data_IF_194716020784
#
_entry.id   IF_194716020784
#
_cell.length_a   1.000
_cell.length_b   1.000
_cell.length_c   1.000
_cell.angle_alpha   90.00
_cell.angle_beta   90.00
_cell.angle_gamma   90.00
#
_symmetry.space_group_name_H-M   'P 1'
#
loop_
_entity.id
_entity.type
_entity.pdbx_description
1 polymer ?
#
# COMPACT_ATOMS: atom_id res chain seq x y z
N UNK A 1 -30.48 29.26 36.14
CA UNK A 1 -29.97 28.76 36.76
C UNK A 1 -30.59 27.80 37.52
N UNK A 2 -30.54 26.38 37.62
CA UNK A 2 -31.50 25.39 37.50
C UNK A 2 -32.45 25.04 36.56
N UNK A 3 -32.92 23.70 36.02
CA UNK A 3 -32.68 22.50 37.10
C UNK A 3 -31.79 21.34 36.58
N UNK A 4 -30.67 20.97 35.89
CA UNK A 4 -30.07 20.10 36.07
C UNK A 4 -30.32 19.17 37.17
N UNK A 5 -30.03 19.14 38.35
CA UNK A 5 -30.67 18.80 39.55
C UNK A 5 -31.54 18.11 39.55
N UNK A 6 -32.62 17.95 38.61
CA UNK A 6 -33.77 17.23 38.73
C UNK A 6 -33.97 16.25 37.56
N UNK A 7 -33.04 16.18 36.93
CA UNK A 7 -32.53 15.02 35.83
C UNK A 7 -32.00 13.94 36.64
N UNK A 8 -30.84 14.52 37.98
CA UNK A 8 -29.97 13.06 37.92
C UNK A 8 -31.31 12.46 39.58
N UNK A 9 -32.17 13.50 39.84
CA UNK A 9 -32.54 12.87 41.03
C UNK A 9 -33.98 11.80 40.71
N UNK A 10 -34.64 12.11 39.31
CA UNK A 10 -35.45 11.06 38.46
C UNK A 10 -34.70 10.24 38.01
N UNK A 11 -33.27 10.17 37.53
CA UNK A 11 -32.59 9.00 37.23
C UNK A 11 -31.90 7.81 38.56
N UNK A 12 -31.92 8.74 39.60
CA UNK A 12 -31.68 7.77 40.82
C UNK A 12 -32.72 6.98 41.14
N UNK A 13 -33.68 7.61 40.87
CA UNK A 13 -35.05 7.37 41.58
C UNK A 13 -35.40 6.53 40.84
N UNK A 14 -35.78 6.27 39.49
CA UNK A 14 -35.78 5.39 38.85
C UNK A 14 -34.93 4.24 38.64
N UNK A 15 -33.86 4.46 39.00
CA UNK A 15 -32.53 3.29 39.02
C UNK A 15 -32.67 2.34 40.81
N UNK A 16 -33.02 3.43 41.23
CA UNK A 16 -33.67 2.56 42.53
C UNK A 16 -34.98 1.51 42.51
N UNK A 17 -35.59 2.11 41.88
CA UNK A 17 -37.32 1.02 41.89
C UNK A 17 -36.37 0.26 40.80
N UNK A 18 -35.73 0.49 39.25
CA UNK A 18 -35.33 -0.44 38.60
C UNK A 18 -33.89 -2.10 39.74
N UNK A 19 -33.18 -1.15 40.55
CA UNK A 19 -32.56 -1.76 41.16
C UNK A 19 -33.62 -3.50 42.48
N UNK A 20 -35.02 -2.70 42.57
CA UNK A 20 -35.66 -2.75 43.77
C UNK A 20 -36.29 -4.10 43.19
N UNK A 21 -36.82 -3.84 41.61
CA UNK A 21 -37.34 -4.60 40.91
C UNK A 21 -36.40 -5.63 40.37
N UNK A 22 -35.62 -5.60 40.62
CA UNK A 22 -33.96 -6.18 40.03
C UNK A 22 -33.55 -7.41 41.26
N UNK A 23 -34.14 -6.98 42.57
CA UNK A 23 -34.28 -8.39 43.31
C UNK A 23 -34.87 -9.58 43.11
N UNK A 24 -36.31 -9.73 42.48
CA UNK A 24 -36.93 -11.27 41.96
C UNK A 24 -35.48 -11.63 40.95
N UNK A 25 -35.39 -13.17 41.18
CA UNK A 25 -34.25 -13.90 40.42
C UNK A 25 -35.23 -13.97 38.61
N UNK A 26 -36.64 -14.24 38.70
CA UNK A 26 -37.58 -13.99 37.01
C UNK A 26 -37.22 -12.76 36.37
N UNK A 27 -37.14 -11.22 37.45
CA UNK A 27 -37.17 -10.13 36.78
C UNK A 27 -35.18 -10.01 36.26
N UNK A 28 -34.64 -10.34 36.67
CA UNK A 28 -32.73 -9.85 36.55
C UNK A 28 -32.81 -10.94 35.07
N UNK A 29 -33.55 -12.06 34.99
CA UNK A 29 -33.04 -13.16 33.76
C UNK A 29 -33.78 -11.99 32.53
N UNK A 30 -35.05 -11.56 32.74
CA UNK A 30 -35.55 -10.89 31.84
C UNK A 30 -35.16 -9.26 31.55
N UNK A 31 -34.24 -8.74 32.04
CA UNK A 31 -33.63 -7.66 32.14
C UNK A 31 -32.07 -7.85 31.04
N UNK A 32 -31.65 -8.92 31.90
CA UNK A 32 -30.57 -9.43 31.43
C UNK A 32 -30.62 -9.83 29.71
N UNK A 33 -31.63 -10.22 29.19
CA UNK A 33 -32.04 -10.83 28.22
C UNK A 33 -32.46 -9.63 27.10
N UNK A 34 -33.05 -8.61 27.81
CA UNK A 34 -33.19 -7.44 27.02
C UNK A 34 -32.08 -6.44 26.78
N UNK A 35 -31.56 -6.63 27.41
CA UNK A 35 -29.91 -5.72 27.39
C UNK A 35 -28.89 -7.09 26.58
N UNK A 36 -29.10 -8.23 26.31
CA UNK A 36 -28.51 -8.95 25.12
C UNK A 36 -29.02 -8.69 24.01
N UNK A 37 -30.18 -8.82 23.65
CA UNK A 37 -31.10 -8.67 22.77
C UNK A 37 -31.48 -6.77 22.38
N UNK A 38 -30.67 -5.88 22.55
CA UNK A 38 -30.71 -4.73 22.26
C UNK A 38 -29.12 -3.98 22.04
N UNK A 39 -27.79 -4.61 22.91
CA UNK A 39 -26.75 -4.96 22.45
C UNK A 39 -26.38 -5.95 20.84
N UNK A 40 -27.60 -6.91 20.55
CA UNK A 40 -27.56 -7.43 19.65
C UNK A 40 -27.99 -6.64 17.98
N UNK A 41 -28.66 -5.88 18.48
CA UNK A 41 -29.33 -5.23 17.52
C UNK A 41 -28.49 -3.63 17.21
N UNK A 42 -27.89 -3.17 18.37
CA UNK A 42 -26.91 -1.42 18.35
C UNK A 42 -25.59 -2.57 17.30
N UNK A 43 -24.74 -3.80 17.49
CA UNK A 43 -23.89 -4.40 16.73
C UNK A 43 -24.12 -4.85 15.25
N UNK A 44 -25.59 -4.79 15.04
CA UNK A 44 -26.12 -5.24 13.55
C UNK A 44 -26.41 -3.58 12.72
N UNK A 45 -26.94 -2.93 13.46
CA UNK A 45 -26.71 -1.00 12.76
C UNK A 45 -25.38 -0.69 12.61
N UNK A 46 -24.16 -0.79 13.46
CA UNK A 46 -23.11 -0.16 13.13
C UNK A 46 -22.10 -1.36 12.25
N UNK A 47 -22.78 -2.64 12.20
CA UNK A 47 -22.37 -3.54 10.97
C UNK A 47 -22.56 -3.18 9.64
N UNK A 48 -23.97 -2.96 9.22
CA UNK A 48 -24.36 -2.53 8.05
C UNK A 48 -23.90 -0.87 8.12
N UNK A 49 -23.69 -0.14 8.40
CA UNK A 49 -23.18 1.69 8.77
C UNK A 49 -21.61 1.21 8.02
N UNK A 50 -21.12 -0.01 8.59
CA UNK A 50 -19.82 -0.17 8.13
C UNK A 50 -20.09 -0.57 6.59
N UNK A 51 -20.78 -1.77 6.16
CA UNK A 51 -20.86 -2.36 5.07
C UNK A 51 -21.30 -0.59 3.75
N UNK A 52 -22.26 -0.21 4.13
CA UNK A 52 -22.35 1.25 3.48
C UNK A 52 -21.75 1.64 3.19
N UNK A 53 -20.36 2.46 3.76
CA UNK A 53 -19.42 3.04 4.15
C UNK A 53 -18.60 2.54 2.81
N UNK A 54 -18.01 0.76 3.30
CA UNK A 54 -17.67 0.24 2.65
C UNK A 54 -17.99 0.09 0.87
N UNK A 55 -19.40 0.26 0.58
CA UNK A 55 -19.89 0.08 -0.53
C UNK A 55 -19.22 1.77 -1.39
N UNK A 56 -19.84 3.06 -0.55
CA UNK A 56 -19.62 3.86 -0.78
C UNK A 56 -17.85 4.07 -1.27
N UNK A 57 -17.49 3.77 -0.32
CA UNK A 57 -15.85 3.94 -0.66
C UNK A 57 -15.59 2.76 -1.71
N UNK A 58 -15.81 2.09 -2.02
CA UNK A 58 -15.71 1.02 -3.40
C UNK A 58 -16.01 1.27 -4.99
N UNK A 59 -17.64 2.46 -4.60
CA UNK A 59 -17.66 3.15 -5.34
C UNK A 59 -17.09 4.45 -5.81
N UNK A 60 -16.54 5.15 -4.94
CA UNK A 60 -15.25 6.22 -5.18
C UNK A 60 -14.36 5.54 -5.79
N UNK A 61 -14.04 4.49 -5.24
CA UNK A 61 -12.37 4.45 -5.80
C UNK A 61 -12.74 3.75 -7.46
N UNK A 62 -14.44 3.02 -7.88
CA UNK A 62 -14.30 2.44 -9.29
C UNK A 62 -14.26 4.15 -10.02
N UNK A 63 -15.21 5.62 -9.22
CA UNK A 63 -15.20 6.41 -10.00
C UNK A 63 -13.60 6.96 -10.35
N UNK A 64 -12.68 6.76 -9.44
CA UNK A 64 -11.37 7.31 -9.66
C UNK A 64 -10.44 6.69 -10.42
N UNK A 65 -11.04 5.27 -10.87
CA UNK A 65 -10.40 4.37 -11.76
C UNK A 65 -11.04 4.57 -13.40
N UNK A 66 -12.42 4.76 -13.50
CA UNK A 66 -12.71 5.44 -14.42
C UNK A 66 -12.14 7.15 -14.39
N UNK A 67 -11.60 7.42 -14.04
CA UNK A 67 -11.26 8.58 -14.72
C UNK A 67 -9.75 8.54 -14.80
N UNK A 68 -9.21 7.60 -14.08
CA UNK A 68 -7.77 6.91 -14.18
C UNK A 68 -7.98 6.78 -15.75
N UNK A 69 -8.78 5.57 -16.12
CA UNK A 69 -8.61 5.18 -17.33
C UNK A 69 -9.10 6.02 -18.73
N UNK A 70 -9.72 6.72 -18.17
CA UNK A 70 -10.09 8.24 -19.30
C UNK A 70 -8.67 9.14 -19.45
N UNK A 71 -7.98 9.32 -18.67
CA UNK A 71 -6.89 10.02 -19.08
C UNK A 71 -5.89 9.09 -19.87
N UNK A 72 -6.02 7.72 -19.27
CA UNK A 72 -5.03 6.72 -19.85
C UNK A 72 -5.06 7.04 -21.44
N UNK A 73 -6.32 6.74 -21.81
CA UNK A 73 -7.37 7.04 -23.11
C UNK A 73 -6.32 8.07 -24.25
N UNK A 74 -6.27 9.62 -23.45
CA UNK A 74 -5.87 10.74 -23.70
C UNK A 74 -4.36 10.78 -24.25
N UNK A 75 -3.78 9.73 -22.80
CA UNK A 75 -2.31 9.67 -22.85
C UNK A 75 -1.77 9.09 -24.04
N UNK A 76 -2.62 8.01 -24.44
CA UNK A 76 -2.49 7.12 -24.99
C UNK A 76 -2.75 7.73 -26.88
N UNK A 77 -3.38 8.84 -26.39
CA UNK A 77 -4.33 9.56 -28.05
C UNK A 77 -2.74 10.18 -28.31
N UNK A 78 -2.50 10.71 -27.43
CA UNK A 78 -1.09 11.60 -27.23
C UNK A 78 0.38 11.04 -27.98
N UNK A 79 1.08 9.76 -27.52
CA UNK A 79 1.73 9.18 -27.84
C UNK A 79 1.40 8.54 -29.36
N UNK A 80 -0.03 8.05 -29.26
CA UNK A 80 0.27 8.03 -30.76
C UNK A 80 1.10 9.28 -31.81
N UNK A 81 0.39 10.38 -31.69
CA UNK A 81 0.73 11.99 -32.47
C UNK A 81 1.99 11.56 -32.07
N UNK A 82 2.92 12.14 -30.59
CA UNK A 82 4.19 11.59 -30.77
C UNK A 82 4.88 10.69 -31.71
N UNK A 83 4.71 9.56 -31.13
CA UNK A 83 5.12 8.44 -32.39
C UNK A 83 5.28 8.78 -33.59
N UNK A 84 4.05 9.36 -34.44
CA UNK A 84 4.12 9.82 -35.23
C UNK A 84 4.85 10.77 -35.95
N UNK A 85 5.02 11.55 -34.92
CA UNK A 85 6.38 12.81 -35.51
C UNK A 85 7.39 12.45 -34.98
N UNK A 86 7.80 11.36 -34.21
CA UNK A 86 9.43 11.38 -33.57
C UNK A 86 9.48 10.35 -34.00
N UNK A 87 8.97 8.95 -34.31
CA UNK A 87 9.40 7.74 -34.87
C UNK A 87 9.53 6.65 -33.63
N UNK A 88 10.17 7.19 -32.85
CA UNK A 88 10.45 5.86 -31.24
C UNK A 88 9.39 6.55 -30.52
N UNK A 89 9.30 5.37 -29.89
CA UNK A 89 8.55 4.97 -28.76
C UNK A 89 9.91 4.61 -27.55
N UNK A 90 9.40 6.07 -26.65
CA UNK A 90 10.07 6.13 -25.16
C UNK A 90 9.96 5.99 -24.22
N UNK A 91 9.96 4.95 -23.26
CA UNK A 91 9.27 4.60 -22.24
C UNK A 91 10.06 4.41 -20.83
N UNK A 92 9.95 4.98 -19.70
CA UNK A 92 10.61 5.26 -18.63
C UNK A 92 10.51 4.65 -17.58
N UNK A 93 10.55 3.58 -16.95
CA UNK A 93 9.57 3.30 -15.65
C UNK A 93 10.95 3.35 -14.50
N UNK A 94 10.48 3.06 -12.97
CA UNK A 94 11.47 3.43 -12.37
C UNK A 94 10.51 2.74 -11.12
N UNK A 95 11.31 2.19 -9.60
CA UNK A 95 10.41 1.40 -8.72
C UNK A 95 11.90 2.09 -7.31
N UNK A 96 11.34 2.75 -6.20
CA UNK A 96 11.86 2.88 -5.21
C UNK A 96 11.37 2.11 -4.25
N UNK A 97 12.25 1.46 -3.28
CA UNK A 97 12.22 0.33 -2.77
C UNK A 97 12.61 0.89 -1.29
N UNK A 98 12.26 0.38 -0.11
CA UNK A 98 12.42 0.43 1.08
C UNK A 98 12.10 -0.31 2.12
N UNK A 99 13.24 -1.23 2.63
CA UNK A 99 12.72 -2.01 4.19
C UNK A 99 13.89 -1.56 5.33
N UNK A 100 12.59 -1.68 5.99
CA UNK A 100 13.05 -1.52 7.29
C UNK A 100 12.66 -2.82 8.14
N UNK A 101 13.60 -3.04 8.61
CA UNK A 101 13.86 -4.48 10.27
C UNK A 101 14.72 -4.47 11.52
N UNK A 102 13.82 -5.00 11.94
CA UNK A 102 14.37 -5.02 13.57
C UNK A 102 14.08 -6.07 14.39
N UNK A 103 14.54 -6.80 14.98
CA UNK A 103 14.37 -7.92 15.52
C UNK A 103 14.91 -7.63 16.78
N UNK A 104 14.14 -7.77 18.22
CA UNK A 104 14.73 -7.95 19.69
C UNK A 104 14.40 -9.79 20.49
N UNK A 105 15.55 -9.88 20.61
CA UNK A 105 15.77 -10.81 21.59
C UNK A 105 15.30 -12.31 20.61
N UNK A 106 15.59 -12.42 19.35
CA UNK A 106 15.01 -13.38 18.64
C UNK A 106 16.09 -14.73 18.92
N UNK A 107 15.89 -15.46 19.32
CA UNK A 107 16.56 -16.76 20.16
C UNK A 107 17.35 -17.70 19.10
N UNK A 108 16.62 -17.73 17.82
CA UNK A 108 17.06 -18.26 16.70
C UNK A 108 18.23 -18.03 15.52
N UNK A 109 18.42 -16.51 15.97
CA UNK A 109 19.45 -15.55 14.97
C UNK A 109 20.46 -15.84 16.02
N UNK A 110 21.60 -15.82 15.11
CA UNK A 110 23.37 -15.40 15.36
C UNK A 110 22.98 -14.00 16.53
N UNK A 111 22.78 -12.82 15.83
CA UNK A 111 22.28 -11.64 16.17
C UNK A 111 21.29 -11.77 16.64
N UNK A 112 20.59 -11.83 18.27
CA UNK A 112 19.39 -11.48 18.75
C UNK A 112 19.02 -10.24 18.63
N UNK A 113 19.69 -9.37 18.64
CA UNK A 113 19.54 -7.60 18.54
C UNK A 113 19.88 -7.13 17.32
N UNK A 114 19.21 -6.71 16.17
CA UNK A 114 19.72 -6.63 14.74
C UNK A 114 18.53 -5.65 14.34
N UNK A 115 18.92 -4.36 13.93
CA UNK A 115 18.46 -3.62 12.98
C UNK A 115 18.86 -3.46 11.71
N UNK A 116 18.33 -3.72 10.64
CA UNK A 116 18.45 -3.21 9.03
C UNK A 116 17.62 -2.37 8.31
N UNK A 117 18.02 -1.76 7.42
CA UNK A 117 17.52 -0.71 6.95
C UNK A 117 18.14 -0.74 5.37
N UNK A 118 17.41 -0.89 4.22
CA UNK A 118 17.79 -1.10 2.89
C UNK A 118 16.61 0.03 1.95
N UNK A 119 17.72 0.51 0.87
CA UNK A 119 17.23 0.86 -0.11
C UNK A 119 17.33 0.73 -1.67
N UNK A 120 16.47 0.12 -1.97
CA UNK A 120 16.44 0.23 -3.47
C UNK A 120 16.08 0.63 -4.50
N UNK A 121 16.78 1.22 -5.64
CA UNK A 121 16.38 2.20 -6.79
C UNK A 121 16.87 1.00 -8.22
N UNK A 122 15.67 1.03 -8.53
CA UNK A 122 15.60 0.61 -10.25
C UNK A 122 14.91 1.16 -10.93
N UNK A 123 15.34 1.52 -12.10
CA UNK A 123 15.48 2.15 -13.40
C UNK A 123 15.28 1.70 -14.66
N UNK A 124 14.08 1.68 -15.60
CA UNK A 124 14.38 0.89 -16.72
C UNK A 124 13.82 1.96 -17.76
N UNK A 125 15.08 1.55 -18.51
CA UNK A 125 14.09 2.42 -19.86
C UNK A 125 14.67 1.93 -21.22
N UNK A 126 13.25 2.21 -21.86
CA UNK A 126 13.47 1.77 -23.12
C UNK A 126 13.45 2.51 -24.25
N UNK A 127 13.73 2.55 -25.99
CA UNK A 127 14.00 3.26 -26.78
C UNK A 127 13.66 2.15 -27.93
N UNK A 128 12.39 2.50 -28.64
CA UNK A 128 11.60 1.63 -29.48
C UNK A 128 11.54 2.03 -31.00
N UNK A 129 12.09 1.49 -31.94
CA UNK A 129 11.86 2.29 -33.17
C UNK A 129 11.15 1.09 -34.24
N UNK A 130 10.03 1.15 -34.40
CA UNK A 130 9.44 0.22 -35.43
C UNK A 130 9.13 0.67 -36.72
N UNK A 131 9.47 0.66 -37.74
CA UNK A 131 9.18 0.95 -38.98
C UNK A 131 8.64 -0.65 -39.81
N UNK A 132 8.22 -0.22 -41.36
CA UNK A 132 7.79 -1.20 -42.18
C UNK A 132 8.97 -2.42 -42.55
N UNK A 133 10.31 -1.46 -42.19
CA UNK A 133 11.14 -2.48 -43.17
C UNK A 133 12.23 -2.91 -42.03
N UNK A 134 12.36 -2.04 -41.07
CA UNK A 134 13.46 -2.06 -40.16
C UNK A 134 12.50 -1.76 -38.95
N UNK A 135 13.15 -2.38 -37.64
CA UNK A 135 13.44 -2.05 -36.18
C UNK A 135 14.83 -2.00 -35.47
N UNK A 136 14.40 -0.93 -34.48
CA UNK A 136 15.79 -0.94 -33.25
C UNK A 136 15.04 -1.05 -32.42
N UNK A 137 15.53 -2.33 -30.96
CA UNK A 137 14.76 -1.95 -29.63
C UNK A 137 15.87 -1.70 -28.78
N UNK A 138 15.17 -0.85 -28.03
CA UNK A 138 16.85 -0.44 -26.90
C UNK A 138 16.52 -0.90 -26.00
N UNK A 139 16.81 -1.35 -25.02
CA UNK A 139 16.40 -1.61 -23.09
C UNK A 139 17.82 -1.01 -22.42
N UNK A 140 17.70 -0.54 -21.44
CA UNK A 140 18.78 -0.09 -20.09
C UNK A 140 17.73 -0.74 -19.01
N UNK A 141 18.59 -1.11 -18.01
CA UNK A 141 18.56 -1.01 -16.47
C UNK A 141 19.22 -0.64 -15.94
N UNK A 142 19.23 -0.16 -14.77
CA UNK A 142 20.05 0.56 -14.06
C UNK A 142 19.48 -0.14 -12.18
N UNK A 143 20.21 -0.75 -11.68
CA UNK A 143 19.71 -1.03 -10.62
C UNK A 143 20.88 -0.49 -9.17
N UNK A 144 20.99 -0.01 -8.60
CA UNK A 144 21.30 0.22 -7.23
C UNK A 144 20.59 -0.43 -6.28
N UNK A 145 21.31 -0.43 -5.36
CA UNK A 145 20.55 -0.88 -3.73
C UNK A 145 21.83 -0.47 -2.72
N UNK A 146 20.77 -0.32 -1.80
CA UNK A 146 21.77 0.13 -0.15
C UNK A 146 21.26 -1.22 0.86
N UNK A 147 22.19 -1.15 1.83
CA UNK A 147 21.42 -2.04 2.83
C UNK A 147 22.62 -1.84 3.92
N UNK A 148 22.29 -1.65 5.06
CA UNK A 148 22.80 -1.29 5.94
C UNK A 148 22.28 -1.92 7.36
N UNK A 149 23.13 -3.17 8.03
CA UNK A 149 22.39 -3.94 9.07
C UNK A 149 23.18 -3.40 10.41
N UNK A 150 23.40 -2.58 11.26
CA UNK A 150 23.28 -2.16 13.06
C UNK A 150 23.02 -3.35 13.50
N UNK A 151 24.38 -4.07 13.98
CA UNK A 151 24.74 -5.42 15.01
C UNK A 151 25.19 -5.16 16.39
N UNK A 152 23.98 -4.16 17.27
CA UNK A 152 25.06 -3.59 18.06
C UNK A 152 25.18 -4.63 18.85
N UNK A 153 26.65 -4.29 19.28
CA UNK A 153 27.45 -4.73 20.96
C UNK A 153 27.36 -3.86 21.82
N UNK A 154 26.89 -3.70 22.93
CA UNK A 154 26.97 -2.61 23.55
C UNK A 154 28.15 -2.20 23.86
N UNK A 155 28.73 -0.86 23.65
CA UNK A 155 30.13 -0.22 24.04
C UNK A 155 31.27 -0.29 22.68
N UNK A 156 30.98 -0.82 21.46
CA UNK A 156 31.86 -0.46 20.35
C UNK A 156 31.18 1.00 19.95
N UNK A 157 32.42 1.99 20.26
CA UNK A 157 32.02 3.24 19.67
C UNK A 157 32.86 3.41 17.83
N UNK A 158 31.96 4.03 17.02
CA UNK A 158 32.88 4.82 16.05
C UNK A 158 32.75 4.14 15.02
N UNK A 159 32.03 4.81 13.87
CA UNK A 159 31.97 5.31 12.93
C UNK A 159 30.66 5.34 12.15
N UNK A 160 31.15 6.54 11.18
CA UNK A 160 29.53 6.86 10.89
C UNK A 160 29.38 6.57 9.75
N UNK A 161 28.93 4.96 9.74
CA UNK A 161 28.00 3.97 8.76
C UNK A 161 26.63 4.40 8.03
N UNK A 162 26.80 5.69 7.37
CA UNK A 162 25.45 6.03 6.62
C UNK A 162 24.94 4.93 6.06
N UNK A 163 24.01 4.91 5.39
CA UNK A 163 23.18 3.91 4.70
C UNK A 163 23.67 4.15 3.52
N UNK A 164 23.99 4.83 3.16
CA UNK A 164 24.47 5.31 1.45
C UNK A 164 26.20 4.96 1.51
N UNK A 165 26.74 4.22 2.51
CA UNK A 165 28.50 4.26 1.94
C UNK A 165 27.98 2.21 2.17
N UNK A 166 27.10 1.81 2.59
CA UNK A 166 26.95 0.28 2.27
C UNK A 166 26.21 -0.26 1.43
N UNK A 167 26.07 -0.04 -0.32
CA UNK A 167 25.92 -0.17 -1.66
C UNK A 167 25.98 -1.52 -1.73
N UNK A 168 25.05 -2.26 -2.16
CA UNK A 168 24.82 -3.69 -1.94
C UNK A 168 25.02 -4.48 -3.28
N UNK A 169 24.25 -3.65 -4.23
CA UNK A 169 24.20 -3.90 -5.52
C UNK A 169 24.12 -2.23 -6.43
N UNK A 170 25.08 -2.54 -7.99
CA UNK A 170 25.31 -1.83 -8.47
C UNK A 170 25.46 -2.55 -10.34
N UNK A 171 24.32 -2.29 -10.77
CA UNK A 171 23.97 -3.42 -11.88
C UNK A 171 23.26 -2.56 -12.86
N UNK A 172 24.14 -2.30 -14.03
CA UNK A 172 24.12 -1.58 -15.72
C UNK A 172 23.97 -2.56 -16.25
N UNK A 173 22.60 -2.68 -16.93
CA UNK A 173 22.30 -3.80 -18.04
C UNK A 173 21.81 -2.91 -19.23
N UNK A 174 22.51 -2.28 -20.61
CA UNK A 174 21.97 -2.18 -21.72
C UNK A 174 21.95 -3.20 -22.87
N UNK A 175 21.22 -3.22 -23.61
CA UNK A 175 20.82 -3.69 -24.75
C UNK A 175 20.36 -3.25 -25.36
N UNK A 176 20.48 -3.37 -26.93
CA UNK A 176 20.43 -2.74 -28.31
C UNK A 176 20.31 -4.26 -29.06
N UNK A 177 19.20 -4.19 -29.92
CA UNK A 177 18.55 -4.93 -31.09
C UNK A 177 18.35 -4.27 -31.73
N UNK A 178 18.75 -4.63 -33.39
CA UNK A 178 18.38 -4.04 -34.68
C UNK A 178 18.36 -4.86 -35.48
N UNK A 179 17.50 -4.65 -36.50
CA UNK A 179 16.87 -5.77 -37.59
C UNK A 179 16.15 -5.64 -38.37
N UNK A 180 16.03 -6.04 -39.85
CA UNK A 180 15.43 -5.66 -40.95
C UNK A 180 14.31 -7.03 -41.09
N UNK A 181 12.91 -6.46 -41.47
CA UNK A 181 11.76 -7.01 -41.72
C UNK A 181 11.46 -8.08 -42.95
N UNK A 182 12.00 -9.18 -43.40
CA UNK A 182 11.71 -9.93 -44.45
C UNK A 182 10.26 -10.23 -44.86
N UNK A 183 9.68 -10.38 -44.16
CA UNK A 183 8.03 -10.61 -44.01
C UNK A 183 7.08 -10.44 -42.74
N UNK A 184 5.61 -10.06 -42.77
CA UNK A 184 5.29 -9.67 -41.40
C UNK A 184 5.78 -10.79 -40.49
N UNK A 185 6.17 -12.02 -40.88
CA UNK A 185 6.21 -13.05 -39.63
C UNK A 185 7.37 -13.06 -39.67
N UNK A 186 8.60 -12.67 -40.30
CA UNK A 186 10.28 -13.17 -40.10
C UNK A 186 11.14 -11.70 -40.60
N UNK A 187 12.18 -11.98 -39.72
CA UNK A 187 13.27 -10.78 -39.38
C UNK A 187 14.00 -11.64 -39.47
N UNK A 188 15.49 -10.53 -40.02
CA UNK A 188 17.12 -10.68 -38.87
C UNK A 188 17.06 -9.49 -38.86
N UNK A 189 17.66 -10.48 -37.31
CA UNK A 189 18.30 -9.44 -36.16
C UNK A 189 19.56 -9.33 -35.62
N UNK A 190 20.38 -8.33 -35.27
CA UNK A 190 21.89 -8.91 -34.72
C UNK A 190 21.96 -7.90 -33.37
#
# INVERSE_FOLDING_TARGET
>A
MLPITNCMSSFRISCLIILDQIKDEKKKIYLILLLVLTASIISAQTINELRAIKATKAAEAADFQSKADAVKGEIAGIDAQITELIGWTISLNGTVDFDFANSDMWQANPNPNAASSSLGLVVMATASKDQAKYFWYNKGIFQKAWQDVDITVPGATEEDDDLFDQGTVDIINISSLAGFKLSPKLALSA
#
